data_IF_871288475451
#
_entry.id   IF_871288475451
#
_cell.length_a   1.000
_cell.length_b   1.000
_cell.length_c   1.000
_cell.angle_alpha   90.00
_cell.angle_beta   90.00
_cell.angle_gamma   90.00
#
_symmetry.space_group_name_H-M   'P 1'
#
loop_
_entity.id
_entity.type
_entity.pdbx_description
1 polymer ?
#
# COMPACT_ATOMS: atom_id res chain seq x y z
N UNK A 1 -33.45 4.21 -25.08
CA UNK A 1 -32.09 4.03 -24.35
C UNK A 1 -32.20 3.12 -23.01
N UNK A 2 -31.38 2.45 -22.90
CA UNK A 2 -31.15 1.43 -21.74
C UNK A 2 -30.47 2.20 -20.26
N UNK A 3 -31.27 2.34 -19.39
CA UNK A 3 -30.49 2.75 -18.24
C UNK A 3 -29.15 2.35 -17.68
N UNK A 4 -28.83 0.67 -17.59
CA UNK A 4 -27.69 0.04 -17.73
C UNK A 4 -26.67 0.31 -18.62
N UNK A 5 -26.81 1.10 -19.80
CA UNK A 5 -26.11 1.00 -21.06
C UNK A 5 -25.78 2.33 -20.33
N UNK A 6 -26.70 3.03 -20.42
CA UNK A 6 -26.18 4.80 -19.92
C UNK A 6 -25.24 4.83 -18.95
N UNK A 7 -25.26 4.05 -17.91
CA UNK A 7 -24.83 3.96 -16.62
C UNK A 7 -23.37 3.74 -16.59
N UNK A 8 -23.06 2.68 -17.45
CA UNK A 8 -22.24 2.11 -17.74
C UNK A 8 -20.57 2.94 -18.94
N UNK A 9 -21.37 4.19 -19.20
CA UNK A 9 -21.01 5.44 -19.82
C UNK A 9 -20.26 6.15 -18.62
N UNK A 10 -21.20 6.42 -18.19
CA UNK A 10 -21.31 7.38 -17.43
C UNK A 10 -20.35 7.25 -15.60
N UNK A 11 -20.65 6.03 -15.52
CA UNK A 11 -19.88 5.50 -13.94
C UNK A 11 -18.10 5.15 -14.68
N UNK A 12 -18.32 5.27 -16.07
CA UNK A 12 -16.60 4.96 -16.84
C UNK A 12 -16.13 6.52 -17.16
N UNK A 13 -16.85 7.81 -16.53
CA UNK A 13 -16.12 9.16 -16.44
C UNK A 13 -15.48 9.57 -15.39
N UNK A 14 -14.13 10.70 -15.98
CA UNK A 14 -14.18 11.02 -14.47
C UNK A 14 -14.95 11.81 -14.04
N UNK A 15 -14.83 11.44 -12.39
CA UNK A 15 -15.75 12.06 -11.61
C UNK A 15 -16.55 13.57 -11.73
N UNK A 16 -15.34 14.64 -12.07
CA UNK A 16 -15.39 15.68 -13.10
C UNK A 16 -16.43 16.47 -13.79
N UNK A 17 -16.40 15.11 -14.82
CA UNK A 17 -17.23 14.69 -16.20
C UNK A 17 -18.62 14.16 -16.44
N UNK A 18 -18.66 13.45 -15.00
CA UNK A 18 -19.75 12.33 -14.77
C UNK A 18 -21.42 13.78 -14.86
N UNK A 19 -21.01 14.94 -13.74
CA UNK A 19 -22.43 15.54 -13.82
C UNK A 19 -23.14 16.53 -15.05
N UNK A 20 -21.99 16.27 -15.71
CA UNK A 20 -22.69 17.40 -17.38
C UNK A 20 -22.71 16.34 -17.97
N UNK A 21 -22.03 15.42 -18.21
CA UNK A 21 -22.57 13.99 -18.97
C UNK A 21 -23.78 13.62 -18.73
N UNK A 22 -24.46 12.94 -17.37
CA UNK A 22 -25.27 12.55 -16.64
C UNK A 22 -26.99 13.92 -17.23
N UNK A 23 -26.27 14.89 -16.84
CA UNK A 23 -27.14 15.89 -17.30
C UNK A 23 -27.83 16.04 -18.79
N UNK A 24 -26.40 15.77 -19.61
CA UNK A 24 -26.67 15.55 -21.17
C UNK A 24 -27.54 14.48 -21.20
N UNK A 25 -27.65 13.20 -21.12
CA UNK A 25 -28.19 11.85 -21.24
C UNK A 25 -29.58 11.82 -20.96
N UNK A 26 -29.68 12.90 -19.44
CA UNK A 26 -31.15 12.56 -18.91
C UNK A 26 -32.08 14.14 -20.05
N UNK A 27 -31.47 15.01 -20.87
CA UNK A 27 -31.85 16.15 -21.60
C UNK A 27 -32.09 14.79 -22.98
N UNK A 28 -31.01 14.25 -23.52
CA UNK A 28 -31.65 13.09 -24.45
C UNK A 28 -32.97 12.12 -24.71
N UNK A 29 -32.93 11.62 -23.37
CA UNK A 29 -34.02 10.80 -23.13
C UNK A 29 -35.13 11.49 -23.04
N UNK A 30 -35.14 12.58 -22.34
CA UNK A 30 -36.68 13.28 -22.41
C UNK A 30 -37.06 14.24 -23.83
N UNK A 31 -36.06 14.28 -24.84
CA UNK A 31 -36.12 14.40 -25.76
C UNK A 31 -36.81 13.55 -26.61
N UNK A 32 -36.45 11.81 -26.75
CA UNK A 32 -36.99 10.87 -26.60
C UNK A 32 -37.82 10.57 -26.33
N UNK A 33 -38.69 11.07 -25.29
CA UNK A 33 -39.89 10.98 -24.82
C UNK A 33 -39.87 10.04 -23.59
N UNK A 34 -38.55 9.54 -23.43
CA UNK A 34 -37.95 8.29 -22.36
C UNK A 34 -38.18 9.28 -20.86
N UNK A 35 -38.96 9.64 -20.18
CA UNK A 35 -39.37 10.44 -18.93
C UNK A 35 -38.66 9.56 -17.90
N UNK A 36 -38.97 8.57 -17.87
CA UNK A 36 -39.01 7.79 -16.68
C UNK A 36 -37.43 7.26 -16.40
N UNK A 37 -36.78 6.83 -17.84
CA UNK A 37 -35.48 6.88 -17.95
C UNK A 37 -34.84 8.06 -17.69
N UNK A 38 -35.23 9.20 -17.94
CA UNK A 38 -34.27 10.69 -17.63
C UNK A 38 -34.20 10.60 -16.36
N UNK A 39 -35.47 10.63 -15.57
CA UNK A 39 -35.99 10.23 -14.12
C UNK A 39 -34.34 9.75 -13.46
N UNK A 40 -34.46 8.08 -14.01
CA UNK A 40 -33.79 7.32 -13.29
C UNK A 40 -32.52 7.89 -13.46
N UNK A 41 -31.56 8.22 -15.02
CA UNK A 41 -30.67 9.14 -15.21
C UNK A 41 -29.92 9.78 -13.96
N UNK A 42 -31.15 11.08 -14.38
CA UNK A 42 -31.18 11.95 -13.25
C UNK A 42 -30.71 11.54 -11.35
N UNK A 43 -31.17 10.41 -11.60
CA UNK A 43 -31.10 9.68 -9.74
C UNK A 43 -29.90 9.48 -9.77
N UNK A 44 -28.72 8.90 -10.90
CA UNK A 44 -27.30 8.38 -10.57
C UNK A 44 -26.45 9.69 -9.69
N UNK A 45 -26.08 8.97 -9.01
CA UNK A 45 -24.53 9.78 -8.00
C UNK A 45 -23.94 9.42 -8.04
N UNK A 46 -22.65 11.02 -8.61
CA UNK A 46 -21.39 11.42 -8.70
C UNK A 46 -20.35 10.37 -7.96
N UNK A 47 -19.71 9.28 -8.67
CA UNK A 47 -18.79 8.65 -7.52
C UNK A 47 -17.68 9.38 -6.61
N UNK A 48 -17.74 8.69 -5.98
CA UNK A 48 -16.26 9.16 -4.62
C UNK A 48 -15.00 8.84 -5.99
N UNK A 49 -13.74 9.26 -5.53
CA UNK A 49 -12.54 9.02 -5.97
C UNK A 49 -12.08 7.84 -6.05
N UNK A 50 -12.68 7.34 -5.34
CA UNK A 50 -12.50 5.79 -4.43
C UNK A 50 -13.02 4.75 -5.55
N UNK A 51 -14.26 5.08 -4.91
CA UNK A 51 -15.40 3.95 -5.70
C UNK A 51 -14.85 4.48 -7.50
N UNK A 52 -14.92 5.14 -7.95
CA UNK A 52 -14.31 5.55 -9.59
C UNK A 52 -12.79 4.82 -10.00
N UNK A 53 -11.82 4.76 -9.19
CA UNK A 53 -11.13 3.89 -8.72
C UNK A 53 -10.92 2.26 -9.51
N UNK A 54 -11.95 1.89 -8.25
CA UNK A 54 -12.34 0.41 -8.41
C UNK A 54 -13.22 0.26 -9.32
N UNK A 55 -13.81 1.34 -10.02
CA UNK A 55 -14.95 0.98 -11.32
C UNK A 55 -14.07 1.19 -12.60
N UNK A 56 -12.63 1.66 -12.39
CA UNK A 56 -11.64 1.27 -13.48
C UNK A 56 -11.08 0.08 -13.38
N UNK A 57 -11.00 -0.54 -12.56
CA UNK A 57 -10.44 -1.65 -12.60
C UNK A 57 -11.10 -2.88 -13.15
N UNK A 58 -12.88 -2.60 -13.00
CA UNK A 58 -13.36 -3.98 -13.64
C UNK A 58 -13.42 -3.52 -15.16
N UNK A 59 -13.23 -2.05 -15.43
CA UNK A 59 -13.35 -1.75 -16.94
C UNK A 59 -12.02 -2.23 -17.80
N UNK A 60 -10.78 -1.88 -17.54
CA UNK A 60 -9.10 -1.89 -17.97
C UNK A 60 -8.64 -3.34 -17.75
N UNK A 61 -9.15 -3.31 -16.02
CA UNK A 61 -8.65 -5.14 -15.87
C UNK A 61 -9.95 -6.15 -15.85
N UNK A 62 -10.61 -6.47 -16.63
CA UNK A 62 -11.27 -7.70 -16.09
C UNK A 62 -11.00 -8.90 -15.89
N UNK A 63 -10.15 -9.42 -16.30
CA UNK A 63 -9.30 -10.54 -16.26
C UNK A 63 -8.67 -10.70 -14.89
N UNK A 64 -7.97 -9.60 -14.16
CA UNK A 64 -7.59 -9.51 -12.62
C UNK A 64 -8.96 -9.40 -11.87
N UNK A 65 -9.89 -8.48 -12.48
CA UNK A 65 -11.46 -8.92 -11.66
C UNK A 65 -12.01 -9.95 -11.34
N UNK A 66 -12.05 -10.83 -12.24
CA UNK A 66 -12.56 -12.25 -12.35
C UNK A 66 -11.56 -13.07 -11.39
N UNK A 67 -10.54 -12.63 -11.36
CA UNK A 67 -9.56 -13.52 -10.75
C UNK A 67 -9.65 -13.60 -9.42
N UNK A 68 -10.03 -12.12 -8.85
CA UNK A 68 -10.27 -11.53 -8.28
C UNK A 68 -11.44 -12.39 -7.40
N UNK A 69 -12.34 -12.29 -8.10
CA UNK A 69 -13.79 -13.19 -7.48
C UNK A 69 -14.10 -14.36 -7.42
N UNK A 70 -12.81 -14.98 -8.08
CA UNK A 70 -12.88 -16.39 -7.81
C UNK A 70 -12.26 -16.64 -6.41
N UNK A 71 -10.66 -15.57 -6.42
CA UNK A 71 -9.92 -16.09 -5.14
C UNK A 71 -11.22 -15.96 -3.90
N UNK A 72 -12.16 -14.80 -4.00
CA UNK A 72 -13.17 -14.61 -2.99
C UNK A 72 -14.36 -15.64 -2.85
N UNK A 73 -14.49 -16.51 -4.11
CA UNK A 73 -15.41 -18.02 -3.85
C UNK A 73 -14.62 -19.34 -3.36
N UNK A 74 -12.97 -19.07 -3.36
CA UNK A 74 -11.84 -20.25 -2.86
C UNK A 74 -11.92 -20.18 -1.50
N UNK A 75 -12.24 -18.45 -0.96
CA UNK A 75 -12.05 -18.38 0.31
C UNK A 75 -13.03 -18.58 1.29
N UNK A 76 -14.24 -18.76 0.77
CA UNK A 76 -15.74 -19.08 1.22
C UNK A 76 -15.88 -19.99 1.25
N UNK A 77 -15.44 -20.71 0.28
CA UNK A 77 -15.38 -22.74 0.43
C UNK A 77 -14.45 -23.14 1.23
N UNK A 78 -13.65 -22.54 1.28
CA UNK A 78 -12.25 -23.03 2.87
C UNK A 78 -12.98 -22.27 4.19
N UNK A 79 -13.44 -21.22 4.16
CA UNK A 79 -13.77 -21.20 5.27
C UNK A 79 -15.42 -22.01 5.86
N UNK A 80 -16.46 -22.24 4.41
CA UNK A 80 -17.52 -23.44 4.57
C UNK A 80 -17.03 -25.03 5.47
N UNK A 81 -15.72 -24.93 4.87
CA UNK A 81 -15.17 -26.42 4.73
C UNK A 81 -14.05 -26.81 6.03
N UNK A 82 -13.96 -25.25 6.75
CA UNK A 82 -13.12 -25.30 8.10
C UNK A 82 -11.34 -25.34 7.89
N UNK A 83 -11.60 -25.60 6.43
CA UNK A 83 -10.14 -26.11 6.02
C UNK A 83 -8.48 -24.30 6.32
N UNK A 84 -8.43 -24.55 7.52
CA UNK A 84 -7.00 -23.72 8.31
C UNK A 84 -5.81 -23.82 7.48
N UNK A 85 -5.68 -24.96 6.78
CA UNK A 85 -4.66 -25.03 5.79
C UNK A 85 -4.90 -23.98 4.75
N UNK A 86 -5.44 -24.69 3.97
CA UNK A 86 -5.81 -23.54 2.95
C UNK A 86 -6.45 -22.38 2.75
N UNK A 87 -6.96 -21.84 4.13
CA UNK A 87 -7.08 -20.35 4.91
C UNK A 87 -5.88 -19.88 4.57
N UNK A 88 -5.19 -20.26 5.04
CA UNK A 88 -3.80 -19.36 5.71
C UNK A 88 -2.60 -19.43 4.01
N UNK A 89 -2.93 -20.27 2.95
CA UNK A 89 -2.39 -19.99 1.74
C UNK A 89 -3.45 -19.00 0.90
N UNK A 90 -4.66 -19.10 0.96
CA UNK A 90 -5.31 -17.57 0.04
C UNK A 90 -5.29 -16.68 0.64
N UNK A 91 -5.02 -16.54 2.29
CA UNK A 91 -4.73 -15.25 2.79
C UNK A 91 -3.59 -14.88 2.45
N UNK A 92 -2.49 -15.29 2.26
CA UNK A 92 -1.07 -14.90 1.53
C UNK A 92 -1.58 -14.42 0.29
N UNK A 93 -2.21 -15.01 -0.91
CA UNK A 93 -2.69 -14.74 -2.16
C UNK A 93 -3.48 -13.34 -2.15
N UNK A 94 -4.39 -13.78 -1.01
CA UNK A 94 -5.29 -12.22 -1.20
C UNK A 94 -4.64 -10.98 -0.74
N UNK A 95 -3.79 -10.58 -0.09
CA UNK A 95 -2.55 -9.76 0.36
C UNK A 95 -2.25 -9.04 -0.89
N UNK A 96 -1.57 -10.22 -1.27
CA UNK A 96 -0.56 -9.71 -2.88
C UNK A 96 -1.39 -9.14 -3.58
N UNK A 97 -2.25 -10.02 -4.31
CA UNK A 97 -3.40 -9.66 -5.03
C UNK A 97 -4.23 -7.81 -4.89
N UNK A 98 -4.65 -8.24 -3.77
CA UNK A 98 -5.08 -6.97 -3.31
C UNK A 98 -4.64 -5.82 -3.30
N UNK A 99 -2.98 -5.89 -3.03
CA UNK A 99 -2.14 -4.76 -2.88
C UNK A 99 -1.91 -4.43 -4.19
N UNK A 100 -1.96 -5.19 -5.09
CA UNK A 100 -1.49 -5.02 -6.90
C UNK A 100 -2.80 -4.32 -6.89
N UNK A 101 -3.88 -4.94 -7.08
CA UNK A 101 -5.32 -3.85 -7.42
C UNK A 101 -5.28 -2.33 -7.18
N UNK A 102 -4.92 -2.33 -5.87
CA UNK A 102 -4.64 -1.11 -5.21
C UNK A 102 -4.17 -0.15 -5.67
N UNK A 103 -2.45 -0.51 -6.49
CA UNK A 103 -1.72 0.07 -7.02
C UNK A 103 -2.17 0.61 -8.67
N UNK A 104 -2.61 -0.71 -9.11
CA UNK A 104 -3.24 -0.24 -10.35
C UNK A 104 -4.44 0.62 -10.61
N UNK A 105 -5.38 0.49 -9.76
CA UNK A 105 -6.27 0.97 -9.10
C UNK A 105 -5.95 2.66 -9.41
N UNK A 106 -4.74 3.34 -8.79
CA UNK A 106 -3.82 4.37 -8.61
C UNK A 106 -3.48 4.87 -10.18
N UNK A 107 -2.42 3.76 -10.69
CA UNK A 107 -2.34 4.55 -11.83
C UNK A 107 -3.41 4.42 -13.33
N UNK A 108 -3.95 3.78 -13.25
CA UNK A 108 -5.31 3.57 -13.99
C UNK A 108 -6.26 5.62 -13.52
N UNK A 109 -6.15 5.81 -11.89
CA UNK A 109 -6.89 6.92 -12.04
C UNK A 109 -5.84 8.26 -12.62
N UNK A 110 -4.65 8.11 -12.37
CA UNK A 110 -3.44 9.03 -12.79
C UNK A 110 -3.59 9.47 -14.25
N UNK A 111 -3.51 8.54 -14.96
CA UNK A 111 -4.07 8.26 -16.25
C UNK A 111 -5.49 8.76 -16.81
N UNK A 112 -6.33 8.60 -16.03
CA UNK A 112 -7.73 9.27 -16.75
C UNK A 112 -7.19 10.79 -15.66
N UNK A 113 -6.23 11.67 -15.50
CA UNK A 113 -5.94 12.99 -14.57
C UNK A 113 -6.75 12.87 -13.30
N UNK A 114 -7.01 12.01 -12.89
CA UNK A 114 -7.92 12.06 -11.44
C UNK A 114 -6.35 11.58 -10.43
N UNK A 115 -5.81 12.57 -9.60
CA UNK A 115 -4.97 11.94 -8.56
C UNK A 115 -5.90 11.39 -7.34
N UNK A 116 -5.37 10.39 -6.91
CA UNK A 116 -6.27 10.15 -5.85
C UNK A 116 -5.34 9.63 -4.80
N UNK A 117 -5.67 10.12 -3.17
CA UNK A 117 -4.81 10.00 -1.99
C UNK A 117 -4.66 8.80 -1.59
N UNK A 118 -3.56 8.73 -0.86
CA UNK A 118 -3.59 7.57 0.00
C UNK A 118 -4.89 6.75 1.11
N UNK A 119 -5.27 7.98 1.30
CA UNK A 119 -6.44 7.18 1.50
C UNK A 119 -7.66 6.97 0.69
N UNK A 120 -7.56 7.17 -0.41
CA UNK A 120 -8.35 6.65 -1.46
C UNK A 120 -8.14 5.46 -1.46
N UNK A 121 -7.00 5.05 -1.66
CA UNK A 121 -6.37 4.29 -2.44
C UNK A 121 -6.60 3.01 -1.10
N UNK A 122 -6.81 3.37 0.35
CA UNK A 122 -7.06 2.47 1.35
C UNK A 122 -8.25 2.04 1.00
N UNK A 123 -9.48 3.06 0.58
CA UNK A 123 -10.65 2.98 0.71
C UNK A 123 -11.23 1.64 -0.63
N UNK A 124 -10.49 2.18 -1.12
CA UNK A 124 -10.05 0.75 -3.14
C UNK A 124 -9.99 -0.08 -2.55
N UNK A 125 -8.67 -0.65 -1.03
CA UNK A 125 -8.45 -2.24 -0.75
C UNK A 125 -9.47 -2.52 0.38
N UNK A 126 -10.16 -1.86 0.78
CA UNK A 126 -11.37 -2.33 1.71
C UNK A 126 -12.82 -2.56 0.92
N UNK A 127 -12.62 -1.94 -0.17
CA UNK A 127 -13.86 -2.27 -1.32
C UNK A 127 -13.49 -3.86 -1.61
N UNK A 128 -12.26 -3.99 -2.25
CA UNK A 128 -11.51 -4.90 -2.71
C UNK A 128 -11.71 -6.17 -1.92
N UNK A 129 -11.52 -6.23 -0.38
CA UNK A 129 -11.76 -7.00 1.01
C UNK A 129 -13.03 -7.25 1.07
N UNK A 130 -13.59 -6.01 0.66
CA UNK A 130 -15.14 -6.75 1.09
C UNK A 130 -15.79 -7.43 0.09
N UNK A 131 -15.44 -7.29 -1.52
CA UNK A 131 -15.71 -8.02 -3.13
C UNK A 131 -15.20 -9.31 -2.58
N UNK A 132 -14.35 -9.73 -1.33
CA UNK A 132 -13.65 -10.87 -1.43
C UNK A 132 -14.43 -12.09 -0.10
N UNK A 133 -14.50 -11.02 0.88
CA UNK A 133 -15.69 -11.44 1.85
C UNK A 133 -17.10 -12.09 1.58
N UNK A 134 -17.87 -11.12 0.86
CA UNK A 134 -19.08 -11.22 0.67
C UNK A 134 -19.20 -11.18 -1.25
N UNK A 135 -20.18 -12.72 -1.10
CA UNK A 135 -20.66 -12.54 -2.74
C UNK A 135 -21.53 -11.37 -3.55
N UNK A 136 -22.40 -11.18 -3.04
CA UNK A 136 -23.02 -9.61 -3.38
C UNK A 136 -22.40 -8.67 -3.47
N UNK A 137 -21.49 -8.51 -2.53
CA UNK A 137 -20.45 -7.36 -2.59
C UNK A 137 -19.45 -7.53 -3.95
N UNK A 138 -19.06 -8.60 -4.33
CA UNK A 138 -18.13 -8.96 -5.36
C UNK A 138 -19.04 -8.86 -6.57
N UNK A 139 -20.75 -9.29 -6.76
CA UNK A 139 -21.34 -9.19 -7.67
C UNK A 139 -21.24 -7.89 -7.60
N UNK A 140 -21.83 -6.71 -6.82
CA UNK A 140 -21.97 -5.28 -7.02
C UNK A 140 -20.95 -4.04 -7.46
N UNK A 141 -19.60 -4.61 -7.04
CA UNK A 141 -18.27 -4.24 -7.71
C UNK A 141 -17.79 -4.61 -9.03
N UNK A 142 -18.40 -5.57 -9.17
CA UNK A 142 -18.03 -6.02 -10.65
C UNK A 142 -19.39 -5.48 -11.86
N UNK A 143 -19.91 -4.84 -11.33
CA UNK A 143 -20.81 -3.76 -12.27
C UNK A 143 -20.19 -3.24 -12.71
N UNK A 144 -19.31 -2.52 -12.12
CA UNK A 144 -17.96 -1.20 -12.29
C UNK A 144 -19.25 0.05 -12.42
N UNK A 145 -20.40 0.08 -11.89
CA UNK A 145 -21.09 1.10 -11.18
C UNK A 145 -21.64 1.74 -9.49
N UNK A 146 -20.39 1.49 -8.73
CA UNK A 146 -20.08 1.81 -7.79
C UNK A 146 -20.24 3.08 -7.53
N UNK A 147 -21.15 3.81 -6.80
CA UNK A 147 -20.87 5.41 -6.37
C UNK A 147 -20.02 5.81 -5.01
N UNK A 148 -19.91 4.78 -4.35
CA UNK A 148 -19.35 4.72 -3.01
C UNK A 148 -18.51 3.61 -2.87
N UNK A 149 -17.30 3.32 -1.98
CA UNK A 149 -16.55 2.65 -1.51
C UNK A 149 -17.50 1.47 -0.76
N UNK A 150 -17.00 -0.21 -0.81
CA UNK A 150 -18.00 -0.60 -0.20
C UNK A 150 -17.27 -1.53 0.95
N UNK A 151 -18.01 -0.94 2.03
CA UNK A 151 -17.28 -1.12 3.29
C UNK A 151 -18.18 -2.19 4.32
N UNK A 152 -17.71 -2.84 4.30
CA UNK A 152 -18.21 -4.33 5.37
C UNK A 152 -18.07 -4.42 6.40
N UNK A 153 -18.49 -4.89 6.88
CA UNK A 153 -18.61 -4.79 8.70
C UNK A 153 -18.24 -6.41 8.56
N UNK A 154 -17.21 -6.08 8.98
CA UNK A 154 -15.87 -7.50 9.49
C UNK A 154 -16.24 -8.17 10.64
N UNK A 155 -17.43 -8.73 10.74
CA UNK A 155 -18.18 -9.32 11.79
C UNK A 155 -17.47 -10.77 12.47
N UNK A 156 -16.32 -10.74 12.75
CA UNK A 156 -16.33 -11.83 13.67
C UNK A 156 -17.56 -11.17 15.24
N UNK A 157 -17.95 -12.15 15.38
CA UNK A 157 -18.99 -11.99 16.60
C UNK A 157 -18.24 -11.96 18.04
N UNK A 158 -18.34 -10.42 18.00
CA UNK A 158 -17.52 -10.11 19.54
C UNK A 158 -18.64 -8.77 20.06
N UNK A 159 -19.20 -8.90 20.79
CA UNK A 159 -19.93 -7.79 21.64
C UNK A 159 -19.77 -6.16 21.45
N UNK A 160 -20.73 -5.62 21.35
CA UNK A 160 -21.61 -3.98 21.68
C UNK A 160 -22.25 -3.53 20.51
N UNK A 161 -23.43 -3.02 20.11
CA UNK A 161 -24.29 -2.68 21.13
C UNK A 161 -24.41 -1.25 20.49
N UNK A 162 -25.72 -0.51 20.33
CA UNK A 162 -26.63 -1.34 20.60
C UNK A 162 -27.82 -0.74 18.91
N UNK A 163 -29.15 -0.77 19.02
CA UNK A 163 -30.16 -0.62 19.92
C UNK A 163 -31.68 -1.07 19.36
N UNK A 164 -32.17 -1.67 20.01
CA UNK A 164 -34.24 -1.57 19.35
C UNK A 164 -34.24 -3.13 18.87
N UNK A 165 -35.54 -4.01 19.14
CA UNK A 165 -36.36 -3.56 20.27
C UNK A 165 -37.19 -4.90 20.64
N UNK A 166 -37.78 -5.05 21.59
CA UNK A 166 -39.05 -5.89 22.07
C UNK A 166 -38.57 -7.55 21.69
N UNK A 167 -38.67 -8.29 22.33
CA UNK A 167 -39.23 -10.02 22.36
C UNK A 167 -38.90 -10.57 23.82
N UNK A 168 -39.30 -10.54 24.95
CA UNK A 168 -39.87 -11.15 26.16
C UNK A 168 -41.36 -12.15 26.28
N UNK A 169 -41.45 -13.04 26.97
CA UNK A 169 -40.86 -13.54 28.38
C UNK A 169 -41.04 -14.50 28.27
N UNK A 170 -40.20 -15.08 30.11
CA UNK A 170 -40.50 -16.85 30.55
C UNK A 170 -39.11 -17.74 30.14
N UNK A 171 -38.95 -18.20 31.73
CA UNK A 171 -39.13 -18.28 32.73
C UNK A 171 -38.68 -19.71 33.78
N UNK A 172 -38.79 -19.50 35.01
CA UNK A 172 -38.19 -20.23 35.79
C UNK A 172 -37.06 -21.85 36.08
N UNK A 173 -36.15 -21.54 36.34
CA UNK A 173 -35.77 -22.23 37.68
C UNK A 173 -36.20 -23.57 38.00
N UNK A 174 -35.21 -24.83 38.08
CA UNK A 174 -35.05 -25.49 39.50
C UNK A 174 -34.33 -26.98 39.41
N UNK A 175 -33.49 -26.80 40.12
CA UNK A 175 -32.61 -27.93 40.65
C UNK A 175 -33.17 -29.62 39.96
N UNK A 176 -31.79 -30.15 39.95
CA UNK A 176 -31.54 -31.74 39.84
C UNK A 176 -30.96 -32.66 40.92
N UNK A 177 -31.57 -34.06 41.58
CA UNK A 177 -30.76 -34.53 42.20
C UNK A 177 -30.11 -35.91 41.55
N UNK A 178 -29.59 -36.65 42.29
CA UNK A 178 -28.14 -38.25 41.93
C UNK A 178 -29.36 -39.14 41.33
N UNK A 179 -28.61 -40.20 40.05
CA UNK A 179 -28.87 -41.32 40.48
C UNK A 179 -28.56 -42.35 41.43
N UNK A 180 -29.52 -43.57 41.10
CA UNK A 180 -28.94 -44.51 42.43
C UNK A 180 -29.30 -45.97 41.45
N UNK A 181 -28.58 -46.95 41.33
CA UNK A 181 -28.43 -48.43 40.75
C UNK A 181 -29.20 -49.14 41.44
N UNK A 182 -29.59 -49.72 40.49
CA UNK A 182 -29.43 -51.80 40.68
C UNK A 182 -29.60 -52.42 39.66
N UNK A 183 -29.55 -53.69 39.66
CA UNK A 183 -29.23 -55.30 40.74
C UNK A 183 -29.09 -55.78 39.75
N UNK A 184 -28.37 -57.41 40.67
CA UNK A 184 -28.58 -58.81 40.11
C UNK A 184 -29.44 -59.57 40.53
N UNK A 185 -29.50 -60.73 39.96
CA UNK A 185 -30.62 -61.94 40.37
C UNK A 185 -29.66 -63.05 40.75
N UNK A 186 -30.33 -63.46 41.92
CA UNK A 186 -30.06 -65.17 41.81
C UNK A 186 -30.26 -65.96 41.38
N UNK A 187 -29.95 -67.68 41.48
CA UNK A 187 -29.92 -68.60 42.99
C UNK A 187 -29.50 -69.51 42.25
N UNK A 188 -29.04 -70.88 43.30
CA UNK A 188 -29.38 -71.76 43.87
C UNK A 188 -28.84 -73.25 42.99
N UNK A 189 -28.40 -74.43 43.11
CA UNK A 189 -28.05 -75.29 44.25
C UNK A 189 -27.46 -76.08 43.65
N UNK A 190 -27.02 -77.49 44.69
CA UNK A 190 -26.90 -77.64 46.23
C UNK A 190 -25.81 -78.92 46.56
N UNK A 191 -25.86 -79.00 47.82
CA UNK A 191 -25.34 -80.73 48.11
C UNK A 191 -24.08 -81.55 47.51
N UNK A 192 -23.43 -81.77 48.24
CA UNK A 192 -22.95 -83.38 48.72
C UNK A 192 -21.33 -83.11 49.51
N UNK A 193 -21.42 -83.88 50.46
CA UNK A 193 -20.71 -84.39 51.56
C UNK A 193 -20.06 -85.13 51.43
N UNK A 194 -18.46 -85.57 51.37
CA UNK A 194 -17.77 -87.06 51.91
C UNK A 194 -16.87 -86.46 52.58
N UNK A 195 -16.37 -86.76 53.59
CA UNK A 195 -15.33 -86.97 54.79
C UNK A 195 -14.37 -88.34 54.18
N UNK A 196 -13.43 -88.11 53.80
CA UNK A 196 -12.15 -88.87 54.00
C UNK A 196 -11.04 -88.63 54.41
N UNK A 197 -9.59 -89.08 54.93
CA UNK A 197 -8.18 -88.70 55.56
C UNK A 197 -7.34 -88.99 54.62
N UNK A 198 -6.39 -88.48 54.54
CA UNK A 198 -5.28 -88.91 54.11
C UNK A 198 -4.06 -87.61 54.17
N UNK A 199 -3.18 -87.33 55.23
CA UNK A 199 -2.28 -86.73 55.38
C UNK A 199 -1.05 -87.07 55.01
N UNK A 200 -0.86 -85.65 53.92
CA UNK A 200 0.78 -85.41 53.24
C UNK A 200 1.12 -84.43 53.72
N UNK A 201 2.41 -84.57 54.79
CA UNK A 201 3.46 -83.34 55.10
C UNK A 201 4.22 -82.55 54.12
N UNK A 202 4.01 -80.98 53.89
CA UNK A 202 5.17 -80.25 52.66
C UNK A 202 4.99 -80.32 51.31
N UNK A 203 5.49 -79.04 51.00
CA UNK A 203 6.29 -78.11 51.88
C UNK A 203 5.68 -76.51 51.38
N UNK A 204 5.10 -75.70 52.72
CA UNK A 204 4.68 -74.76 52.21
C UNK A 204 5.29 -73.23 52.22
N UNK A 205 6.71 -73.71 51.86
CA UNK A 205 7.82 -72.71 51.66
C UNK A 205 7.28 -72.22 49.74
N UNK A 206 7.03 -73.48 48.97
CA UNK A 206 7.42 -72.84 47.65
C UNK A 206 6.04 -71.44 47.00
N UNK A 207 5.20 -71.93 47.94
CA UNK A 207 4.08 -70.53 47.57
C UNK A 207 4.22 -69.20 47.36
N UNK A 208 5.31 -69.55 48.98
CA UNK A 208 5.48 -67.79 49.11
C UNK A 208 6.85 -67.08 48.68
N UNK A 209 7.90 -68.35 48.15
CA UNK A 209 8.55 -68.26 47.55
C UNK A 209 8.05 -67.51 46.18
N UNK A 210 7.37 -67.83 45.51
CA UNK A 210 6.33 -67.81 43.92
C UNK A 210 6.01 -66.33 43.85
N UNK A 211 5.09 -65.61 45.53
CA UNK A 211 4.71 -64.57 45.40
C UNK A 211 5.73 -63.82 45.66
N UNK A 212 6.60 -64.01 46.43
CA UNK A 212 8.13 -63.29 46.45
C UNK A 212 8.92 -62.50 45.63
N UNK A 213 9.17 -63.57 44.49
CA UNK A 213 9.39 -63.37 42.95
C UNK A 213 8.44 -63.01 42.40
N UNK A 214 7.62 -63.23 42.31
CA UNK A 214 5.75 -62.27 41.56
C UNK A 214 6.38 -60.77 42.31
N UNK A 215 6.64 -59.96 43.56
CA UNK A 215 6.55 -58.65 44.22
C UNK A 215 7.82 -58.58 43.63
N UNK A 216 8.67 -59.22 43.47
CA UNK A 216 10.19 -58.47 42.78
C UNK A 216 9.86 -58.34 41.51
N UNK A 217 9.54 -58.92 40.27
CA UNK A 217 9.24 -58.83 39.63
C UNK A 217 8.52 -57.41 39.10
N UNK A 218 7.16 -57.78 39.88
CA UNK A 218 6.35 -55.76 39.73
C UNK A 218 7.01 -55.16 39.97
N UNK A 219 8.08 -54.91 40.94
CA UNK A 219 9.05 -53.92 41.67
C UNK A 219 9.67 -53.40 40.65
N UNK A 220 10.67 -54.11 39.93
CA UNK A 220 11.20 -54.14 38.45
C UNK A 220 10.90 -53.43 37.59
N UNK A 221 9.00 -54.05 37.37
CA UNK A 221 8.58 -53.44 35.88
C UNK A 221 7.93 -51.79 36.50
N UNK A 222 7.74 -51.47 37.52
CA UNK A 222 7.37 -50.53 37.97
C UNK A 222 8.73 -49.45 38.01
N UNK A 223 10.29 -49.98 38.98
CA UNK A 223 11.29 -49.13 38.47
C UNK A 223 11.47 -48.42 37.32
N UNK A 224 11.25 -49.92 36.16
CA UNK A 224 11.83 -50.07 34.51
C UNK A 224 10.95 -48.86 34.15
N UNK A 225 9.70 -48.99 34.76
CA UNK A 225 8.80 -47.68 33.72
C UNK A 225 8.69 -46.73 34.19
N UNK A 226 9.20 -46.17 35.63
CA UNK A 226 9.65 -44.79 35.91
C UNK A 226 11.01 -44.56 35.34
N UNK A 227 11.90 -45.04 35.30
CA UNK A 227 12.92 -44.72 34.25
C UNK A 227 12.47 -44.35 33.06
N UNK A 228 11.96 -45.17 32.39
CA UNK A 228 11.62 -45.14 30.82
C UNK A 228 10.32 -43.67 30.79
N UNK A 229 9.48 -43.49 31.87
CA UNK A 229 8.72 -41.83 32.14
C UNK A 229 9.68 -40.64 31.94
N UNK A 230 10.46 -40.95 32.86
CA UNK A 230 12.07 -39.40 33.10
C UNK A 230 12.53 -39.81 32.19
N UNK A 231 13.13 -40.86 31.03
CA UNK A 231 13.65 -40.49 30.06
C UNK A 231 12.94 -39.90 28.94
N UNK A 232 11.56 -40.50 28.94
CA UNK A 232 10.78 -39.78 27.66
C UNK A 232 10.39 -38.20 28.34
N UNK A 233 10.34 -37.63 29.64
CA UNK A 233 10.59 -36.56 30.08
C UNK A 233 11.24 -35.30 30.09
N UNK A 234 12.44 -36.26 29.96
CA UNK A 234 13.64 -35.70 29.53
C UNK A 234 13.94 -35.74 27.49
N UNK A 235 13.15 -36.37 27.56
CA UNK A 235 13.29 -36.01 26.11
C UNK A 235 12.72 -34.79 25.34
N UNK A 236 11.02 -34.98 25.89
CA UNK A 236 9.93 -33.68 25.60
C UNK A 236 10.78 -32.32 25.71
N UNK A 237 11.26 -32.64 26.87
CA UNK A 237 11.95 -31.40 27.97
C UNK A 237 13.22 -30.83 26.44
N UNK A 238 13.89 -31.90 26.24
CA UNK A 238 14.99 -30.97 25.43
C UNK A 238 14.51 -30.93 24.39
N UNK A 239 12.98 -31.45 23.73
CA UNK A 239 12.45 -31.59 22.51
C UNK A 239 12.20 -29.73 22.69
N UNK A 240 10.89 -29.51 23.28
CA UNK A 240 10.87 -28.37 23.61
C UNK A 240 12.16 -27.01 23.75
N UNK A 241 12.80 -27.50 24.33
CA UNK A 241 13.87 -26.36 24.62
C UNK A 241 15.24 -26.34 22.89
N UNK A 242 14.69 -26.82 22.10
CA UNK A 242 15.01 -26.56 21.05
C UNK A 242 14.22 -25.76 20.10
N UNK A 243 12.82 -26.27 20.10
CA UNK A 243 11.90 -25.74 19.63
C UNK A 243 11.57 -24.11 20.14
N UNK A 244 12.22 -23.94 21.27
CA UNK A 244 12.10 -22.75 21.94
C UNK A 244 13.18 -21.86 20.89
N UNK A 245 14.18 -22.41 21.12
CA UNK A 245 15.86 -22.07 20.74
C UNK A 245 15.57 -21.28 18.84
N UNK A 246 15.05 -22.62 18.03
CA UNK A 246 14.20 -22.58 16.91
C UNK A 246 13.86 -21.05 16.38
N UNK A 247 12.58 -20.90 17.51
CA UNK A 247 12.20 -20.05 17.43
C UNK A 247 12.53 -18.61 17.39
N UNK A 248 13.29 -19.00 19.06
CA UNK A 248 14.24 -17.33 19.56
C UNK A 248 15.08 -16.81 18.16
N UNK A 249 16.34 -17.86 16.84
CA UNK A 249 16.47 -17.69 16.37
C UNK A 249 15.96 -16.82 15.07
N UNK A 250 14.46 -17.83 14.48
CA UNK A 250 14.11 -17.29 13.57
C UNK A 250 13.33 -15.99 14.05
N UNK A 251 12.98 -15.40 15.21
CA UNK A 251 12.45 -14.03 15.72
C UNK A 251 13.59 -13.44 15.40
N UNK A 252 15.00 -13.49 16.02
CA UNK A 252 15.70 -12.96 15.83
C UNK A 252 15.75 -12.18 14.47
N UNK A 253 16.21 -13.09 13.12
CA UNK A 253 16.42 -12.99 12.05
C UNK A 253 15.28 -12.17 11.57
N UNK A 254 13.76 -12.56 11.55
CA UNK A 254 13.17 -11.58 10.96
C UNK A 254 12.63 -9.69 11.50
N UNK A 255 13.44 -10.05 12.79
CA UNK A 255 13.48 -8.73 13.38
C UNK A 255 14.74 -7.47 12.34
N UNK A 256 15.78 -8.54 12.10
CA UNK A 256 17.16 -8.26 11.32
C UNK A 256 16.73 -7.93 10.28
N UNK A 257 15.63 -8.68 9.59
CA UNK A 257 14.99 -8.25 8.01
C UNK A 257 14.55 -6.97 8.08
N UNK A 258 13.21 -6.71 9.19
CA UNK A 258 12.58 -6.08 9.22
C UNK A 258 13.23 -4.42 9.52
N UNK A 259 14.21 -4.54 10.32
CA UNK A 259 14.86 -3.51 10.41
C UNK A 259 16.13 -3.19 9.05
N UNK A 260 16.56 -3.94 8.07
CA UNK A 260 16.85 -4.02 6.97
C UNK A 260 16.32 -3.33 5.94
N UNK A 261 14.70 -4.28 5.86
CA UNK A 261 13.61 -3.28 4.99
C UNK A 261 13.01 -1.83 5.48
N UNK A 262 13.38 -1.38 6.75
CA UNK A 262 12.78 -0.26 7.41
C UNK A 262 15.10 0.59 7.02
N UNK A 263 15.66 0.50 6.96
CA UNK A 263 16.58 1.28 6.71
C UNK A 263 16.89 1.26 4.85
N UNK A 264 16.24 0.46 4.05
CA UNK A 264 15.86 0.30 2.77
C UNK A 264 14.67 1.45 2.33
N UNK A 265 13.86 1.23 2.89
CA UNK A 265 13.13 2.20 2.75
C UNK A 265 12.91 4.07 3.12
N UNK A 266 13.75 4.26 4.19
CA UNK A 266 14.23 5.13 4.52
C UNK A 266 15.20 6.33 3.70
N UNK A 267 16.02 5.31 3.03
CA UNK A 267 16.83 5.41 2.25
C UNK A 267 16.28 6.10 0.58
N UNK A 268 15.28 5.13 0.63
CA UNK A 268 14.16 5.47 -0.80
C UNK A 268 13.47 6.69 -1.19
N UNK A 269 13.09 6.96 0.70
CA UNK A 269 12.09 8.12 0.63
C UNK A 269 13.16 9.50 0.65
N UNK A 270 14.48 9.21 1.08
CA UNK A 270 15.25 10.07 1.07
C UNK A 270 15.76 10.57 -0.41
N UNK A 271 16.22 9.60 -1.30
CA UNK A 271 16.28 9.63 -2.43
C UNK A 271 15.21 10.42 -2.99
N UNK A 272 13.66 10.20 -2.87
CA UNK A 272 13.05 10.96 -3.67
C UNK A 272 12.67 12.06 -3.05
N UNK A 273 13.16 12.44 -2.01
CA UNK A 273 12.93 13.93 -1.69
C UNK A 273 14.35 14.75 -2.53
N UNK A 274 15.19 14.15 -2.51
CA UNK A 274 16.26 14.97 -3.60
C UNK A 274 16.08 14.60 -4.77
N UNK A 275 15.59 13.94 -5.08
CA UNK A 275 15.01 14.02 -6.78
C UNK A 275 13.61 14.93 -7.11
N UNK A 276 13.68 15.31 -5.99
CA UNK A 276 12.29 16.43 -5.84
C UNK A 276 12.98 17.58 -5.61
N UNK A 277 13.65 17.81 -5.28
CA UNK A 277 14.40 19.23 -4.80
C UNK A 277 14.51 19.34 -6.51
N UNK A 278 15.86 18.77 -7.32
CA UNK A 278 16.05 18.98 -8.21
C UNK A 278 15.52 18.96 -9.39
N UNK A 279 13.95 18.38 -9.69
CA UNK A 279 13.14 18.84 -9.95
C UNK A 279 12.70 19.63 -9.86
N UNK A 280 12.36 20.37 -9.00
CA UNK A 280 11.54 21.78 -8.78
C UNK A 280 12.60 23.12 -9.25
N UNK A 281 14.14 22.81 -9.22
CA UNK A 281 15.29 23.47 -9.35
C UNK A 281 15.33 23.55 -10.85
N UNK A 282 15.50 22.60 -11.81
CA UNK A 282 15.55 22.60 -13.08
C UNK A 282 14.22 23.10 -13.30
N UNK A 283 13.10 23.11 -12.65
CA UNK A 283 11.81 24.01 -13.15
C UNK A 283 11.93 25.25 -13.24
N UNK A 284 12.92 25.81 -11.94
CA UNK A 284 13.05 26.96 -11.88
C UNK A 284 13.86 27.64 -12.60
N UNK A 285 15.00 27.19 -13.21
CA UNK A 285 15.80 27.04 -14.33
C UNK A 285 14.95 27.09 -15.81
N UNK A 286 14.22 26.47 -15.90
CA UNK A 286 13.40 26.26 -17.30
C UNK A 286 12.47 27.64 -17.43
N UNK A 287 11.76 27.93 -16.14
CA UNK A 287 11.03 29.13 -15.71
C UNK A 287 11.72 30.31 -16.19
N UNK A 288 12.95 30.53 -15.97
CA UNK A 288 14.26 31.93 -16.32
C UNK A 288 14.33 31.40 -17.55
N UNK A 289 14.90 30.72 -18.08
CA UNK A 289 15.01 30.29 -19.40
C UNK A 289 13.72 30.79 -20.45
N UNK A 290 12.79 30.66 -20.42
CA UNK A 290 11.63 31.14 -21.01
C UNK A 290 11.39 32.26 -20.83
N UNK A 291 11.64 32.94 -20.03
CA UNK A 291 11.50 34.52 -19.51
C UNK A 291 12.71 35.37 -19.99
N UNK A 292 14.07 34.30 -19.95
CA UNK A 292 14.86 35.54 -21.06
C UNK A 292 15.15 34.99 -22.21
N UNK A 293 14.23 34.20 -22.79
CA UNK A 293 14.10 33.81 -24.65
C UNK A 293 12.95 35.08 -24.55
N UNK A 294 11.87 35.28 -23.64
CA UNK A 294 10.62 36.23 -24.08
C UNK A 294 11.59 37.24 -24.08
N UNK A 295 12.21 37.99 -23.01
CA UNK A 295 12.98 39.20 -23.42
C UNK A 295 13.49 39.50 -24.78
N UNK A 296 14.47 38.34 -24.62
CA UNK A 296 15.36 38.45 -26.02
C UNK A 296 14.25 38.31 -27.64
N UNK A 297 13.38 37.56 -27.94
CA UNK A 297 12.28 37.90 -28.63
C UNK A 297 11.81 39.33 -28.77
N UNK A 298 11.72 40.16 -27.62
CA UNK A 298 10.73 41.30 -27.41
C UNK A 298 11.83 42.37 -27.51
N UNK A 299 13.32 42.15 -27.52
CA UNK A 299 14.47 43.44 -27.75
C UNK A 299 14.76 43.00 -29.46
N UNK A 300 14.73 41.96 -29.83
CA UNK A 300 14.61 41.78 -31.22
C UNK A 300 13.30 42.56 -31.99
N UNK A 301 12.25 42.29 -31.47
CA UNK A 301 11.40 43.29 -32.26
C UNK A 301 11.35 44.70 -32.23
N UNK A 302 11.95 45.06 -31.17
CA UNK A 302 12.26 46.41 -30.54
C UNK A 302 13.35 46.78 -31.51
N UNK A 303 14.00 46.62 -31.67
CA UNK A 303 15.75 46.64 -32.54
C UNK A 303 15.08 46.59 -34.25
N UNK A 304 14.58 45.56 -34.89
CA UNK A 304 13.51 45.29 -36.17
C UNK A 304 13.00 46.31 -36.66
N UNK A 305 11.91 47.24 -35.50
CA UNK A 305 11.15 48.20 -35.70
C UNK A 305 12.10 49.84 -35.98
N UNK A 306 12.95 49.64 -35.03
CA UNK A 306 13.87 50.89 -34.95
C UNK A 306 14.48 50.85 -36.43
N UNK A 307 15.00 49.70 -37.07
CA UNK A 307 15.97 49.65 -38.23
C UNK A 307 14.79 50.19 -39.31
N UNK A 308 13.61 49.13 -39.28
CA UNK A 308 12.59 49.44 -40.27
C UNK A 308 12.28 51.24 -40.34
N UNK A 309 12.24 51.82 -39.05
CA UNK A 309 11.88 53.14 -38.64
C UNK A 309 13.28 53.80 -39.58
N UNK A 310 14.35 53.86 -39.22
CA UNK A 310 15.69 54.17 -39.37
C UNK A 310 15.73 54.36 -40.77
N UNK A 311 15.27 52.94 -41.56
CA UNK A 311 15.11 52.94 -43.26
C UNK A 311 14.26 54.49 -43.51
N UNK A 312 13.11 53.68 -43.66
CA UNK A 312 12.02 54.91 -43.67
C UNK A 312 12.64 56.31 -44.02
N UNK A 313 13.37 56.77 -42.78
CA UNK A 313 13.84 58.27 -42.45
C UNK A 313 15.46 58.26 -43.68
N UNK A 314 15.67 57.50 -43.74
CA UNK A 314 16.98 57.65 -44.82
C UNK A 314 16.46 57.50 -46.26
N UNK A 315 15.40 56.94 -46.38
CA UNK A 315 14.49 56.79 -47.67
C UNK A 315 14.00 58.12 -48.25
N UNK A 316 14.01 59.14 -46.74
CA UNK A 316 12.79 60.44 -47.32
C UNK A 316 13.75 61.86 -47.77
N UNK A 317 13.31 61.54 -49.01
CA UNK A 317 14.67 62.86 -49.70
C UNK A 317 13.81 63.88 -49.03
N UNK A 318 15.24 64.85 -48.77
CA UNK A 318 15.34 66.37 -47.91
C UNK A 318 14.61 67.21 -48.83
N UNK A 319 13.36 67.14 -48.96
CA UNK A 319 13.09 68.35 -50.64
C UNK A 319 11.65 68.82 -50.21
N UNK A 320 11.66 69.34 -49.14
CA UNK A 320 10.34 70.20 -48.73
C UNK A 320 10.60 71.47 -47.77
N UNK A 321 11.42 73.07 -48.49
CA UNK A 321 12.21 73.82 -47.89
C UNK A 321 12.14 75.12 -47.99
N UNK A 322 11.04 75.15 -49.14
CA UNK A 322 11.33 76.55 -49.48
C UNK A 322 9.76 77.11 -49.59
N UNK A 323 8.93 78.38 -48.53
CA UNK A 323 8.03 78.77 -48.98
C UNK A 323 7.67 79.90 -48.27
N UNK A 324 7.74 81.02 -48.09
CA UNK A 324 6.71 82.48 -47.78
C UNK A 324 6.73 82.76 -46.52
N UNK A 325 7.77 83.87 -45.93
CA UNK A 325 7.00 84.76 -44.68
C UNK A 325 5.81 84.75 -44.57
N UNK A 326 5.28 85.69 -43.24
CA UNK A 326 3.63 85.67 -43.16
C UNK A 326 3.74 86.53 -41.35
N UNK A 327 3.46 87.78 -41.05
CA UNK A 327 3.56 88.43 -40.32
C UNK A 327 1.80 88.57 -39.75
N UNK A 328 1.59 88.46 -38.51
CA UNK A 328 0.14 88.38 -38.17
C UNK A 328 -0.05 88.93 -36.59
N UNK A 329 -0.37 89.88 -35.88
CA UNK A 329 -0.95 90.43 -34.89
C UNK A 329 -2.54 89.23 -35.10
N UNK A 330 -2.83 88.69 -33.34
CA UNK A 330 -3.91 88.75 -33.10
C UNK A 330 -4.59 88.27 -31.38
N UNK A 331 -5.26 89.30 -30.70
CA UNK A 331 -5.89 88.79 -29.42
C UNK A 331 -6.96 88.08 -28.92
N UNK A 332 -7.20 87.86 -28.24
CA UNK A 332 -8.12 86.37 -27.68
C UNK A 332 -7.78 84.97 -26.47
N UNK A 333 -7.86 85.81 -25.33
CA UNK A 333 -8.80 86.17 -24.51
C UNK A 333 -9.81 84.96 -24.06
N UNK A 334 -9.54 84.83 -22.62
CA UNK A 334 -9.80 83.57 -21.55
C UNK A 334 -10.46 82.28 -21.83
N UNK A 335 -10.89 81.37 -21.09
CA UNK A 335 -11.61 81.62 -19.41
C UNK A 335 -11.56 80.11 -19.00
N UNK A 336 -10.71 80.55 -17.47
CA UNK A 336 -11.02 79.91 -16.41
C UNK A 336 -11.40 78.00 -16.21
N UNK A 337 -10.24 77.48 -15.33
CA UNK A 337 -11.30 76.51 -14.62
C UNK A 337 -10.56 75.13 -14.23
N UNK A 338 -9.61 75.16 -13.19
CA UNK A 338 -9.76 75.21 -12.00
C UNK A 338 -10.55 73.56 -11.33
N UNK A 339 -9.75 73.09 -10.66
CA UNK A 339 -8.32 72.79 -10.00
C UNK A 339 -8.09 71.86 -8.81
N UNK A 340 -7.18 72.31 -8.17
CA UNK A 340 -6.08 71.74 -7.03
C UNK A 340 -5.50 70.09 -7.19
N UNK A 341 -4.02 69.91 -7.43
CA UNK A 341 -3.86 69.87 -5.31
C UNK A 341 -4.28 68.45 -4.99
N UNK A 342 -3.50 67.80 -4.90
CA UNK A 342 -1.80 68.08 -3.38
C UNK A 342 -0.64 66.99 -4.16
N UNK A 343 0.51 66.97 -3.88
CA UNK A 343 1.64 67.83 -3.11
C UNK A 343 3.20 68.15 -3.34
N UNK A 344 3.88 68.65 -2.97
CA UNK A 344 4.99 68.34 -3.79
C UNK A 344 6.07 68.12 -2.45
N UNK A 345 7.15 68.22 -2.37
CA UNK A 345 8.55 67.30 -2.39
C UNK A 345 9.97 67.50 -1.20
N UNK A 346 10.64 66.68 -1.83
CA UNK A 346 12.24 66.67 -1.67
C UNK A 346 13.14 66.58 0.16
N UNK A 347 13.88 66.02 -0.12
CA UNK A 347 14.98 66.09 0.99
C UNK A 347 16.60 65.20 0.46
N UNK A 348 17.31 65.35 0.25
CA UNK A 348 18.79 64.97 0.61
C UNK A 348 19.25 65.08 2.26
N UNK A 349 19.92 64.19 2.59
CA UNK A 349 21.38 63.60 1.97
C UNK A 349 21.43 62.36 2.60
N UNK A 350 22.95 61.41 2.42
CA UNK A 350 23.98 61.49 1.50
C UNK A 350 25.25 61.48 2.31
N UNK A 351 26.52 60.64 1.77
CA UNK A 351 27.54 60.25 2.54
C UNK A 351 27.20 58.55 2.64
N UNK A 352 28.01 57.80 3.18
CA UNK A 352 30.08 57.92 2.71
C UNK A 352 30.64 57.05 2.07
N UNK A 353 31.81 56.79 2.38
CA UNK A 353 32.33 55.72 1.31
C UNK A 353 33.56 55.54 1.98
N UNK A 354 34.26 54.20 2.30
CA UNK A 354 35.14 53.22 2.89
C UNK A 354 35.81 52.33 2.29
N UNK A 355 36.80 52.09 2.38
CA UNK A 355 37.70 51.07 1.57
C UNK A 355 38.81 49.91 2.70
N UNK A 356 38.73 48.64 2.57
CA UNK A 356 39.63 47.68 3.62
C UNK A 356 40.84 47.96 2.88
N UNK A 357 42.30 49.03 3.57
CA UNK A 357 43.82 48.46 2.91
C UNK A 357 44.49 47.42 3.74
N UNK A 358 45.69 47.29 3.18
CA UNK A 358 46.25 45.85 3.36
C UNK A 358 47.45 46.32 4.69
N UNK A 359 47.10 45.22 5.51
CA UNK A 359 47.91 45.65 7.63
C UNK A 359 48.69 44.18 7.66
N UNK A 360 49.07 43.62 7.13
CA UNK A 360 50.74 42.80 8.02
C UNK A 360 50.95 42.93 8.85
N UNK A 361 50.70 41.78 9.66
CA UNK A 361 51.41 41.26 11.36
C UNK A 361 52.12 40.15 11.13
N UNK A 362 52.78 39.86 12.27
CA UNK A 362 53.82 38.76 12.01
C UNK A 362 53.50 38.06 13.83
N UNK A 363 53.36 36.36 13.84
CA UNK A 363 53.60 35.72 14.65
C UNK A 363 53.19 34.39 13.86
N UNK A 364 53.41 33.39 14.30
CA UNK A 364 55.15 32.70 15.67
C UNK A 364 54.88 31.48 15.83
N UNK A 365 55.38 30.42 15.68
CA UNK A 365 55.06 28.80 15.83
C UNK A 365 54.88 28.02 14.81
N UNK A 366 55.61 26.63 15.03
CA UNK A 366 56.16 25.94 14.11
C UNK A 366 55.99 24.15 15.08
N UNK A 367 55.91 23.49 14.13
CA UNK A 367 56.41 22.32 13.96
C UNK A 367 56.34 21.54 12.70
N UNK A 368 57.54 21.14 12.16
CA UNK A 368 57.96 19.88 11.70
C UNK A 368 56.94 18.96 10.34
N UNK A 369 57.21 18.72 9.67
CA UNK A 369 56.80 18.19 8.36
C UNK A 369 57.30 16.36 9.05
N UNK A 370 56.29 15.50 8.40
CA UNK A 370 57.37 14.00 7.94
C UNK A 370 55.71 14.02 7.09
N UNK A 371 57.09 13.38 5.64
CA UNK A 371 55.71 12.33 5.05
C UNK A 371 56.61 11.28 4.39
N UNK A 372 55.93 10.47 4.07
CA UNK A 372 56.09 8.72 3.85
C UNK A 372 55.30 8.65 2.89
N UNK A 373 55.73 8.84 1.62
CA UNK A 373 55.37 8.24 0.02
C UNK A 373 55.81 6.71 0.35
N UNK A 374 54.98 5.61 -0.06
CA UNK A 374 55.13 4.47 -0.83
C UNK A 374 54.62 3.83 -2.05
N UNK A 375 55.24 4.11 -2.78
CA UNK A 375 55.63 3.13 -4.13
C UNK A 375 55.88 1.55 -3.85
N UNK A 376 55.28 0.84 -4.73
CA UNK A 376 55.96 -0.08 -4.94
C UNK A 376 54.46 -1.36 -5.75
N UNK A 377 55.12 -1.83 -7.32
CA UNK A 377 54.96 -2.79 -7.51
C UNK A 377 53.23 -3.43 -7.18
N UNK A 378 52.52 -4.08 -8.27
CA UNK A 378 52.65 -4.16 -9.94
C UNK A 378 53.52 -5.71 -10.16
N UNK A 379 52.87 -6.48 -10.60
CA UNK A 379 53.45 -8.00 -10.80
C UNK A 379 52.26 -8.36 -11.77
N UNK A 380 52.71 -9.34 -12.68
CA UNK A 380 51.94 -10.03 -13.72
C UNK A 380 51.60 -11.35 -13.44
N UNK A 381 50.41 -11.69 -13.89
CA UNK A 381 50.44 -13.17 -13.90
C UNK A 381 49.25 -12.89 -15.63
N UNK A 382 50.25 -14.02 -16.49
CA UNK A 382 50.15 -14.22 -18.00
C UNK A 382 49.80 -15.29 -17.93
N UNK A 383 48.88 -16.28 -19.46
CA UNK A 383 49.01 -17.15 -20.07
C UNK A 383 49.30 -18.29 -19.02
N UNK A 384 47.89 -19.09 -18.85
CA UNK A 384 47.69 -20.67 -19.54
C UNK A 384 46.31 -20.76 -19.23
N UNK A 385 45.59 -21.90 -20.05
CA UNK A 385 46.48 -22.80 -21.52
C UNK A 385 46.05 -23.88 -21.71
N UNK A 386 44.71 -24.63 -21.53
CA UNK A 386 44.20 -25.58 -22.12
C UNK A 386 43.05 -25.93 -21.76
N UNK A 387 42.03 -26.68 -22.35
CA UNK A 387 42.85 -27.35 -23.89
C UNK A 387 42.88 -28.37 -24.05
N UNK A 388 40.99 -28.91 -23.71
CA UNK A 388 40.53 -30.83 -23.79
C UNK A 388 39.54 -30.69 -24.54
N UNK A 389 39.34 -30.71 -25.98
CA UNK A 389 38.19 -31.03 -26.84
C UNK A 389 37.84 -32.52 -26.33
N UNK A 390 36.64 -33.22 -26.75
CA UNK A 390 36.19 -34.53 -26.73
C UNK A 390 35.27 -33.86 -28.48
N UNK A 391 35.81 -35.11 -28.91
CA UNK A 391 34.88 -35.34 -30.50
C UNK A 391 33.97 -36.43 -30.12
N UNK A 392 32.88 -35.53 -30.25
CA UNK A 392 31.29 -36.66 -30.53
C UNK A 392 31.19 -36.60 -31.54
N UNK A 393 32.05 -37.62 -32.92
CA UNK A 393 31.02 -37.90 -34.30
C UNK A 393 31.35 -39.41 -34.84
N UNK A 394 30.25 -40.10 -35.46
CA UNK A 394 30.44 -41.28 -35.91
C UNK A 394 30.07 -42.07 -34.84
N UNK A 395 29.20 -43.22 -35.24
CA UNK A 395 29.05 -43.52 -36.69
C UNK A 395 27.58 -44.74 -36.24
N UNK A 396 26.38 -44.40 -37.17
CA UNK A 396 25.72 -45.29 -37.96
C UNK A 396 26.24 -46.08 -39.11
N UNK A 397 26.04 -47.65 -39.43
CA UNK A 397 24.71 -48.45 -39.13
C UNK A 397 23.64 -48.11 -38.52
#
# INVERSE_FOLDING_TARGET
MDLDSVADELYGLPPRDFTASRDRRAREARAHGERELASRIGGLRRPTLAAFAANLLVRERPAETEALLRLGEELREAQRDLNGAQLRELSGRQRQITSALARAARELAEQAGERISQNAQREVQETLHTALADAEAGREWARGRLDRPLTGAVGFPGETGETGEAGQPGGAERAGPAPSAPSAPSSSSSAAARKRTGGRRGPSGGVADLDAARARRREREQRQGEKQRREEARRREREAERELRERAEAHTAAADEAEAAERHQRQTEDRVAEARAELKDAEAEQRRAREAARAARDRAKKAERALTEARRRAEKPAGAGAGADGAGAGAGKRRTGAGKKTVAPAKKPGGAAEKPGTGRGKTGGARKSTGTGKKSTGADRKSSGSGKKSTGSGKKP
#
